data_IF_437576668429
#
_entry.id   IF_437576668429
#
_cell.length_a   1.000
_cell.length_b   1.000
_cell.length_c   1.000
_cell.angle_alpha   90.00
_cell.angle_beta   90.00
_cell.angle_gamma   90.00
#
_symmetry.space_group_name_H-M   'P 1'
#
loop_
_entity.id
_entity.type
_entity.pdbx_description
1 polymer ?
#
# COMPACT_ATOMS: atom_id res chain seq x y z
N UNK A 1 -6.35 -10.24 24.56
CA UNK A 1 -6.42 -8.66 24.24
C UNK A 1 -4.51 -8.72 23.76
N UNK A 2 -4.00 -8.32 23.75
CA UNK A 2 -2.52 -8.24 23.38
C UNK A 2 -2.49 -6.32 23.92
N UNK A 3 -1.64 -5.97 25.14
CA UNK A 3 -1.57 -4.99 25.42
C UNK A 3 -1.01 -3.52 23.92
N UNK A 4 -0.52 -3.65 23.16
CA UNK A 4 0.18 -3.21 22.01
C UNK A 4 -1.40 -2.61 21.14
N UNK A 5 -2.67 -3.54 21.45
CA UNK A 5 -3.31 -2.97 20.33
C UNK A 5 -4.37 -1.87 20.92
N UNK A 6 -3.44 -0.83 21.97
CA UNK A 6 -4.54 0.64 22.78
C UNK A 6 -3.40 1.63 22.84
N UNK A 7 -2.24 1.27 22.52
CA UNK A 7 -1.07 2.16 23.21
C UNK A 7 -0.38 3.22 21.82
N UNK A 8 -0.83 2.69 20.23
CA UNK A 8 0.02 3.40 19.16
C UNK A 8 -1.39 3.66 18.25
N UNK A 9 -2.21 4.86 18.33
CA UNK A 9 -2.71 5.51 17.34
C UNK A 9 -2.46 4.72 15.98
N UNK A 10 -1.13 5.15 15.62
CA UNK A 10 -0.56 4.85 14.71
C UNK A 10 0.03 3.43 13.74
N UNK A 11 -0.83 2.23 14.71
CA UNK A 11 -0.12 1.28 14.21
C UNK A 11 -0.29 0.03 14.99
N UNK A 12 -1.74 0.44 15.71
CA UNK A 12 -2.49 -0.60 17.04
C UNK A 12 -3.45 -1.50 16.63
N UNK A 13 -3.70 -1.38 15.35
CA UNK A 13 -4.17 -2.90 14.25
C UNK A 13 -3.32 -4.09 13.86
N UNK A 14 -1.75 -3.78 13.82
CA UNK A 14 -1.33 -4.70 13.19
C UNK A 14 0.13 -5.31 14.16
N UNK A 15 -0.09 -5.74 13.90
CA UNK A 15 1.40 -6.79 14.57
C UNK A 15 2.05 -7.27 13.53
N UNK A 16 3.52 -7.27 13.71
CA UNK A 16 4.30 -7.83 12.92
C UNK A 16 5.31 -8.61 13.29
N UNK A 17 5.08 -9.59 14.64
CA UNK A 17 5.86 -10.52 14.73
C UNK A 17 5.31 -11.56 15.49
N UNK A 18 5.47 -13.11 15.31
CA UNK A 18 4.57 -14.00 16.20
C UNK A 18 5.03 -13.90 17.80
N UNK A 19 4.49 -14.32 18.79
CA UNK A 19 4.99 -14.48 20.29
C UNK A 19 6.85 -15.38 20.08
N UNK A 20 6.41 -16.21 19.16
CA UNK A 20 7.98 -16.98 19.23
C UNK A 20 8.67 -16.72 18.91
N UNK A 21 8.68 -15.44 17.91
CA UNK A 21 10.00 -14.26 17.08
C UNK A 21 9.83 -13.50 18.07
N UNK A 22 9.58 -13.18 19.40
CA UNK A 22 9.57 -12.06 19.96
C UNK A 22 11.42 -11.91 20.56
N UNK A 23 11.86 -12.76 21.44
CA UNK A 23 13.30 -12.88 21.89
C UNK A 23 13.82 -12.25 20.49
N UNK A 24 13.54 -12.70 18.92
CA UNK A 24 14.43 -12.25 18.19
C UNK A 24 14.36 -10.88 17.43
N UNK A 25 13.18 -10.32 17.82
CA UNK A 25 12.82 -9.01 17.40
C UNK A 25 13.01 -8.16 18.97
N UNK A 26 13.61 -8.48 20.14
CA UNK A 26 13.83 -7.90 21.05
C UNK A 26 15.89 -7.69 20.53
N UNK A 27 16.31 -8.19 20.22
CA UNK A 27 17.62 -7.96 19.54
C UNK A 27 17.80 -6.94 18.47
N UNK A 28 16.81 -7.50 17.66
CA UNK A 28 16.73 -6.61 16.63
C UNK A 28 16.44 -4.92 16.91
N UNK A 29 15.45 -4.86 17.39
CA UNK A 29 15.19 -3.74 18.45
C UNK A 29 16.47 -2.87 18.60
N UNK A 30 17.26 -3.67 19.52
CA UNK A 30 18.33 -3.32 20.03
C UNK A 30 19.46 -2.85 19.53
N UNK A 31 19.81 -3.63 18.03
CA UNK A 31 20.58 -3.68 17.31
C UNK A 31 20.34 -2.36 16.39
N UNK A 32 19.15 -2.21 16.65
CA UNK A 32 18.40 -1.13 15.26
C UNK A 32 18.62 0.39 16.60
N UNK A 33 18.65 0.28 17.99
CA UNK A 33 18.02 1.40 18.64
C UNK A 33 16.82 1.91 18.40
N UNK A 34 15.77 1.04 18.22
CA UNK A 34 14.27 1.48 18.45
C UNK A 34 13.75 1.46 19.52
N UNK A 35 13.28 2.83 19.36
CA UNK A 35 12.62 3.51 20.83
C UNK A 35 11.96 2.40 21.15
N UNK A 36 11.44 2.36 22.66
CA UNK A 36 10.56 1.38 23.17
C UNK A 36 9.20 2.26 23.89
N UNK A 37 8.45 1.97 23.70
CA UNK A 37 7.15 2.56 23.97
C UNK A 37 6.46 2.45 25.04
N UNK A 38 6.64 0.37 25.07
CA UNK A 38 6.08 0.27 26.29
C UNK A 38 6.81 -0.98 26.52
N UNK A 39 6.74 -2.20 27.21
CA UNK A 39 7.06 -3.35 27.10
C UNK A 39 6.93 -4.23 26.03
N UNK A 40 7.90 -4.66 25.12
CA UNK A 40 7.72 -4.95 23.61
C UNK A 40 6.78 -4.74 22.43
N UNK A 41 7.08 -3.26 22.76
CA UNK A 41 5.65 -2.07 21.67
C UNK A 41 7.41 -1.06 21.53
N UNK A 42 8.07 -1.40 20.16
CA UNK A 42 9.04 -0.29 19.57
C UNK A 42 8.11 0.42 18.93
N UNK A 43 8.58 1.70 18.91
CA UNK A 43 8.61 2.43 16.99
C UNK A 43 8.92 1.80 15.89
N UNK A 44 7.51 2.29 14.38
CA UNK A 44 7.95 1.69 13.82
C UNK A 44 9.92 2.18 13.11
N UNK A 45 10.49 1.04 12.77
CA UNK A 45 11.44 1.46 11.79
C UNK A 45 11.23 2.53 10.58
N UNK A 46 11.79 3.71 10.75
CA UNK A 46 11.55 5.15 9.32
C UNK A 46 11.69 3.82 8.01
N UNK A 47 12.35 3.04 8.00
CA UNK A 47 12.20 2.18 6.38
C UNK A 47 10.59 1.78 6.42
N UNK A 48 9.95 1.34 7.19
CA UNK A 48 9.04 0.92 7.22
C UNK A 48 7.78 1.80 6.64
N UNK A 49 7.73 3.10 6.55
CA UNK A 49 6.84 4.16 5.81
C UNK A 49 7.26 4.02 4.27
N UNK A 50 8.13 3.85 4.26
CA UNK A 50 8.88 4.21 2.32
C UNK A 50 7.99 2.88 1.51
N UNK A 51 8.15 1.09 2.78
CA UNK A 51 7.53 0.27 2.45
C UNK A 51 6.39 0.19 2.20
N UNK A 52 5.58 0.98 3.27
CA UNK A 52 3.67 0.90 2.97
C UNK A 52 3.67 1.95 2.13
N UNK A 53 4.34 3.05 1.78
CA UNK A 53 3.99 4.43 0.58
C UNK A 53 4.33 3.42 -0.30
N UNK A 54 5.15 2.82 -0.73
CA UNK A 54 5.40 1.79 -2.45
C UNK A 54 4.62 0.97 -2.50
N UNK A 55 4.04 0.12 -1.51
CA UNK A 55 2.93 -0.62 -1.70
C UNK A 55 1.76 -0.20 -2.07
N UNK A 56 1.03 0.98 -1.27
CA UNK A 56 0.09 1.61 -1.65
C UNK A 56 0.39 2.29 -3.19
N UNK A 57 1.29 3.15 -3.31
CA UNK A 57 1.48 3.86 -4.71
C UNK A 57 1.41 2.41 -6.02
N UNK A 58 1.80 1.03 -5.65
CA UNK A 58 1.95 0.48 -6.87
C UNK A 58 0.35 -0.14 -6.40
N UNK A 59 -0.39 -0.69 -5.68
CA UNK A 59 -1.69 -1.05 -5.65
C UNK A 59 -2.79 0.10 -6.41
N UNK A 60 -2.85 1.36 -5.71
CA UNK A 60 -3.40 2.18 -6.09
C UNK A 60 -3.59 2.39 -8.07
N UNK A 61 -1.97 2.33 -8.30
CA UNK A 61 -2.00 2.29 -10.09
C UNK A 61 -1.97 1.31 -10.92
N UNK A 62 -1.34 0.15 -10.16
CA UNK A 62 -1.34 -0.82 -11.36
C UNK A 62 -2.79 -2.02 -10.97
N UNK A 63 -3.42 -1.74 -9.97
CA UNK A 63 -5.12 -2.15 -9.97
C UNK A 63 -6.02 -1.38 -11.19
N UNK A 64 -5.49 -0.13 -11.34
CA UNK A 64 -6.31 0.71 -12.31
C UNK A 64 -6.23 -0.18 -13.98
N UNK A 65 -4.75 -0.65 -14.17
CA UNK A 65 -4.22 -1.31 -14.87
C UNK A 65 -5.09 -2.87 -15.13
N UNK A 66 -4.99 -3.09 -14.14
CA UNK A 66 -5.50 -4.60 -14.36
C UNK A 66 -6.85 -4.39 -14.39
N UNK A 67 -7.80 -3.97 -13.95
CA UNK A 67 -9.11 -3.30 -14.28
C UNK A 67 -9.15 -2.92 -15.69
N UNK A 68 -8.46 -2.47 -16.36
CA UNK A 68 -8.97 -1.97 -17.75
C UNK A 68 -8.37 -3.53 -18.13
N UNK A 69 -7.57 -3.69 -18.44
CA UNK A 69 -7.18 -5.23 -18.94
C UNK A 69 -7.78 -6.30 -18.82
N UNK A 70 -9.14 -6.20 -17.68
CA UNK A 70 -9.83 -7.49 -17.26
C UNK A 70 -11.68 -6.71 -17.72
N UNK A 71 -11.29 -5.65 -18.77
CA UNK A 71 -12.68 -5.15 -18.72
C UNK A 71 -13.74 -4.36 -18.13
N UNK A 72 -13.18 -3.81 -17.03
CA UNK A 72 -13.91 -3.37 -15.62
C UNK A 72 -14.29 -2.23 -15.68
N UNK A 73 -12.98 -1.48 -16.23
CA UNK A 73 -13.11 0.01 -16.27
C UNK A 73 -12.73 0.65 -17.62
N UNK A 74 -13.15 1.33 -18.27
CA UNK A 74 -12.10 2.18 -19.46
C UNK A 74 -11.34 2.91 -19.07
N UNK A 75 -10.52 2.83 -20.17
CA UNK A 75 -8.84 3.47 -20.53
C UNK A 75 -8.73 4.87 -20.31
N UNK A 76 -10.00 5.15 -21.22
CA UNK A 76 -10.46 7.06 -20.76
C UNK A 76 -10.30 7.49 -19.75
N UNK A 77 -11.47 6.34 -18.35
CA UNK A 77 -11.40 6.98 -16.94
C UNK A 77 -10.26 6.72 -16.10
N UNK A 78 -9.21 5.71 -16.30
CA UNK A 78 -7.65 5.70 -16.20
C UNK A 78 -7.21 6.97 -16.33
N UNK A 79 -7.22 7.40 -17.81
CA UNK A 79 -6.32 8.24 -18.54
C UNK A 79 -6.76 9.71 -17.76
N UNK A 80 -7.76 9.64 -17.32
CA UNK A 80 -8.30 10.93 -16.86
C UNK A 80 -7.92 10.95 -15.10
N UNK A 81 -7.97 10.29 -14.48
CA UNK A 81 -7.18 10.43 -13.21
C UNK A 81 -6.05 10.39 -12.92
N UNK A 82 -5.09 9.71 -14.01
CA UNK A 82 -3.77 9.54 -14.09
C UNK A 82 -3.01 10.87 -15.07
N UNK A 83 -3.61 11.94 -15.53
CA UNK A 83 -3.26 13.04 -16.03
C UNK A 83 -3.67 14.14 -15.17
N UNK A 84 -3.96 13.60 -14.07
CA UNK A 84 -3.98 14.91 -12.96
C UNK A 84 -2.52 15.13 -12.09
N UNK A 85 -1.42 14.29 -12.57
CA UNK A 85 -0.56 13.75 -11.94
C UNK A 85 0.35 14.44 -13.13
N UNK A 86 0.08 14.41 -14.28
CA UNK A 86 1.40 14.33 -15.54
C UNK A 86 0.71 15.46 -16.78
N UNK A 87 1.50 16.16 -17.50
CA UNK A 87 1.40 16.71 -18.69
C UNK A 87 1.47 15.81 -19.55
N UNK A 88 0.33 15.56 -20.04
CA UNK A 88 0.00 15.06 -21.79
C UNK A 88 0.51 15.67 -23.20
N UNK A 89 1.50 15.29 -23.57
CA UNK A 89 2.01 15.61 -24.66
C UNK A 89 1.32 15.67 -26.03
N UNK A 90 0.99 16.20 -26.75
CA UNK A 90 0.14 16.12 -28.01
C UNK A 90 0.56 15.12 -28.75
N UNK A 91 1.66 14.85 -28.68
CA UNK A 91 2.34 13.84 -29.09
C UNK A 91 1.91 12.60 -28.96
N UNK A 92 1.07 12.21 -27.46
CA UNK A 92 1.06 10.74 -27.14
C UNK A 92 -0.44 10.32 -27.91
N UNK A 93 -1.14 11.55 -28.40
CA UNK A 93 -2.61 10.76 -28.88
C UNK A 93 -2.23 9.98 -30.35
N UNK A 94 -1.06 9.86 -30.35
CA UNK A 94 -1.06 8.98 -31.75
C UNK A 94 -1.08 7.57 -31.13
N UNK A 95 -0.74 7.33 -29.84
CA UNK A 95 -0.30 6.33 -29.18
C UNK A 95 -1.92 5.69 -29.15
N UNK A 96 -2.17 4.57 -29.23
CA UNK A 96 -3.31 3.50 -28.13
C UNK A 96 -3.53 4.23 -26.92
N UNK A 97 -4.61 4.07 -26.24
CA UNK A 97 -4.95 4.38 -25.50
C UNK A 97 -4.37 3.80 -24.33
N UNK A 98 -4.10 2.23 -24.43
CA UNK A 98 -3.42 1.58 -23.63
C UNK A 98 -2.04 1.82 -23.83
N UNK A 99 -1.33 2.43 -24.50
CA UNK A 99 0.11 2.62 -24.42
C UNK A 99 0.33 4.05 -23.62
N UNK A 100 -0.88 5.01 -24.18
CA UNK A 100 -0.85 5.95 -23.23
C UNK A 100 -1.61 5.94 -21.62
N UNK A 101 -2.24 4.89 -21.37
CA UNK A 101 -2.61 4.58 -19.61
C UNK A 101 -1.23 4.10 -19.33
N UNK A 102 -0.37 3.31 -20.06
CA UNK A 102 0.93 2.53 -19.67
C UNK A 102 1.96 3.99 -19.22
N UNK A 103 2.27 5.24 -19.90
CA UNK A 103 2.82 6.05 -20.00
C UNK A 103 2.59 6.60 -19.10
N UNK A 104 1.15 6.97 -18.83
CA UNK A 104 0.69 7.94 -17.47
C UNK A 104 1.26 7.35 -16.15
N UNK A 105 0.60 6.10 -16.73
CA UNK A 105 1.38 5.42 -15.26
C UNK A 105 2.51 5.65 -14.20
N UNK A 106 3.60 4.69 -15.87
CA UNK A 106 4.43 5.21 -15.14
C UNK A 106 5.56 6.83 -14.72
N UNK A 107 4.72 7.71 -15.42
CA UNK A 107 5.22 9.15 -14.75
C UNK A 107 4.52 9.22 -13.56
N UNK A 108 3.29 8.68 -13.49
CA UNK A 108 1.74 8.87 -12.39
C UNK A 108 3.47 8.61 -11.15
N UNK A 109 3.66 7.24 -11.09
CA UNK A 109 4.83 6.34 -10.01
C UNK A 109 5.69 7.11 -9.68
N UNK A 110 6.69 7.52 -10.94
CA UNK A 110 7.55 8.29 -10.52
C UNK A 110 7.80 9.81 -9.58
N UNK A 111 6.44 10.57 -10.44
CA UNK A 111 5.99 11.44 -9.59
C UNK A 111 5.35 11.64 -7.99
N UNK A 112 5.11 10.17 -7.79
CA UNK A 112 4.61 9.82 -6.51
C UNK A 112 6.00 9.52 -5.71
N UNK A 113 7.19 8.60 -6.28
CA UNK A 113 7.92 8.42 -5.10
C UNK A 113 8.72 9.62 -4.85
N UNK A 114 9.09 10.53 -6.44
CA UNK A 114 9.75 11.56 -5.77
C UNK A 114 9.06 12.48 -4.48
N UNK A 115 7.68 12.16 -4.51
CA UNK A 115 6.73 13.15 -3.40
C UNK A 115 7.41 12.81 -2.08
N UNK A 116 6.85 11.24 -2.13
CA UNK A 116 6.95 10.63 -0.82
C UNK A 116 8.41 10.80 -0.20
N UNK A 117 9.57 10.58 -1.36
CA UNK A 117 10.97 10.75 -0.78
C UNK A 117 11.15 11.96 -0.55
N UNK A 118 10.65 12.94 -0.77
CA UNK A 118 11.38 14.32 -0.28
C UNK A 118 10.38 14.26 1.01
N UNK A 119 9.18 14.11 1.42
CA UNK A 119 8.50 13.90 2.47
C UNK A 119 8.84 13.51 3.45
N UNK A 120 9.62 12.16 2.85
CA UNK A 120 10.55 11.34 4.03
C UNK A 120 11.77 12.12 4.58
N UNK A 121 12.24 12.87 3.76
CA UNK A 121 13.72 13.42 4.08
C UNK A 121 13.21 14.52 4.53
N UNK A 122 11.96 15.45 4.58
CA UNK A 122 11.55 16.26 5.54
C UNK A 122 10.96 15.85 7.10
N UNK A 123 10.56 14.40 6.91
CA UNK A 123 10.65 14.30 8.33
C UNK A 123 10.94 13.37 8.95
N UNK A 124 12.19 13.14 8.63
CA UNK A 124 13.41 12.11 8.70
C UNK A 124 14.19 12.27 9.90
N UNK A 125 14.07 13.41 10.79
CA UNK A 125 14.60 13.73 11.92
C UNK A 125 12.93 13.33 12.95
N UNK A 126 12.03 13.43 12.84
CA UNK A 126 10.95 12.74 13.83
C UNK A 126 11.29 11.32 13.61
N UNK A 127 10.53 10.63 12.33
CA UNK A 127 10.84 9.08 11.98
C UNK A 127 12.07 8.81 12.81
N UNK A 128 13.35 9.07 12.65
CA UNK A 128 14.46 8.33 13.27
C UNK A 128 13.91 8.43 14.73
N UNK A 129 13.54 9.51 15.56
CA UNK A 129 13.51 9.48 17.01
C UNK A 129 11.82 8.73 17.59
N UNK A 130 11.46 8.35 16.45
CA UNK A 130 9.90 7.72 17.02
C UNK A 130 8.48 8.77 17.52
N UNK A 131 9.25 10.13 16.53
CA UNK A 131 8.33 11.41 16.84
C UNK A 131 7.08 11.83 15.87
N UNK A 132 7.05 10.39 15.00
CA UNK A 132 6.39 10.99 13.93
C UNK A 132 4.82 10.57 13.72
N UNK A 133 4.10 11.81 13.66
CA UNK A 133 2.70 12.40 14.18
C UNK A 133 1.90 11.59 12.94
N UNK A 134 2.66 11.40 11.79
CA UNK A 134 1.77 11.10 10.38
C UNK A 134 1.18 9.89 10.49
N UNK A 135 -0.09 9.54 9.76
CA UNK A 135 -0.26 7.89 9.72
C UNK A 135 0.63 7.11 8.69
N UNK A 136 0.40 8.08 7.70
CA UNK A 136 1.33 7.47 6.52
C UNK A 136 2.21 8.51 6.19
N UNK A 137 3.25 8.26 5.28
CA UNK A 137 3.90 9.20 4.29
C UNK A 137 3.18 10.19 3.28
N UNK A 138 2.05 9.66 2.64
CA UNK A 138 1.17 9.37 1.76
C UNK A 138 0.62 10.98 1.80
N UNK A 139 -0.20 10.44 3.33
CA UNK A 139 -1.14 11.31 3.86
C UNK A 139 -0.04 13.24 4.22
N UNK A 140 0.60 13.35 4.27
CA UNK A 140 1.55 13.86 3.84
C UNK A 140 2.20 14.89 2.84
N UNK A 141 1.97 14.24 1.56
CA UNK A 141 2.57 14.43 0.51
C UNK A 141 1.72 15.59 -0.31
N UNK A 142 2.27 16.12 -1.39
CA UNK A 142 1.60 16.96 -2.13
C UNK A 142 -0.09 17.04 -2.56
N UNK A 143 -0.88 17.50 -2.41
CA UNK A 143 -2.83 17.73 -2.66
C UNK A 143 -2.63 16.85 -3.85
N UNK A 144 -1.85 17.23 -4.78
CA UNK A 144 -1.99 16.64 -6.64
C UNK A 144 -1.94 14.90 -6.23
N UNK A 145 -0.86 14.16 -5.70
CA UNK A 145 -0.15 13.03 -5.83
C UNK A 145 -1.19 12.36 -4.44
N UNK A 146 -1.96 12.84 -3.57
CA UNK A 146 -2.56 12.17 -2.26
C UNK A 146 -3.97 12.09 -3.11
N UNK A 147 -4.46 12.88 -3.52
CA UNK A 147 -5.44 13.30 -4.77
C UNK A 147 -6.13 12.44 -5.68
N UNK A 148 -4.75 12.38 -6.27
CA UNK A 148 -4.93 11.05 -7.35
C UNK A 148 -5.08 9.65 -6.73
N UNK A 149 -3.80 9.61 -5.41
CA UNK A 149 -3.76 8.10 -5.22
C UNK A 149 -5.45 7.86 -4.51
N UNK A 150 -5.83 8.79 -3.89
CA UNK A 150 -7.40 8.80 -3.40
C UNK A 150 -8.17 7.87 -4.48
N UNK A 151 -8.24 9.27 -5.31
CA UNK A 151 -9.57 8.66 -6.54
C UNK A 151 -9.14 7.01 -6.66
N UNK A 152 -7.94 6.89 -7.33
CA UNK A 152 -7.45 5.99 -7.82
C UNK A 152 -8.33 4.43 -6.78
N UNK A 153 -7.64 4.56 -5.50
CA UNK A 153 -8.18 3.71 -4.59
C UNK A 153 -9.60 3.94 -4.41
N UNK A 154 -10.10 4.88 -4.38
CA UNK A 154 -12.17 5.23 -4.61
C UNK A 154 -12.45 4.42 -5.37
N UNK A 155 -12.46 4.39 -6.72
CA UNK A 155 -12.31 3.62 -8.29
C UNK A 155 -12.16 2.20 -7.66
N UNK A 156 -11.02 1.75 -7.69
CA UNK A 156 -10.96 0.40 -7.07
C UNK A 156 -11.65 -0.01 -5.70
N UNK A 157 -11.83 0.75 -5.06
CA UNK A 157 -12.79 0.23 -3.96
C UNK A 157 -14.05 -0.15 -4.51
N UNK A 158 -14.58 0.95 -5.77
CA UNK A 158 -16.05 0.79 -5.67
C UNK A 158 -16.33 -0.23 -7.48
N UNK A 159 -15.63 -0.17 -8.36
CA UNK A 159 -15.67 -0.99 -9.05
C UNK A 159 -15.08 -2.33 -9.64
N UNK A 160 -13.95 -2.57 -8.79
CA UNK A 160 -12.64 -3.48 -9.10
C UNK A 160 -13.71 -4.36 -7.59
N UNK A 161 -12.76 -3.97 -6.60
CA UNK A 161 -13.40 -5.00 -5.17
C UNK A 161 -14.59 -5.28 -5.08
N UNK A 162 -16.05 -4.78 -5.28
CA UNK A 162 -17.30 -5.06 -5.32
C UNK A 162 -17.73 -5.42 -6.79
N UNK A 163 -16.92 -6.02 -7.40
CA UNK A 163 -17.02 -6.42 -9.23
C UNK A 163 -17.78 -8.17 -9.01
N UNK A 164 -18.72 -8.60 -8.97
CA UNK A 164 -19.55 -9.75 -8.96
C UNK A 164 -18.23 -11.41 -9.03
N UNK A 165 -17.69 -11.29 -10.04
CA UNK A 165 -16.45 -11.90 -10.41
C UNK A 165 -15.48 -11.96 -9.02
N UNK A 166 -15.04 -10.75 -9.00
CA UNK A 166 -13.92 -10.88 -7.70
C UNK A 166 -14.71 -11.38 -6.05
N UNK A 167 -15.74 -11.12 -6.29
CA UNK A 167 -16.78 -11.40 -4.57
C UNK A 167 -16.84 -13.10 -5.21
N UNK A 168 -17.14 -13.78 -5.96
CA UNK A 168 -17.38 -14.99 -6.37
C UNK A 168 -15.91 -16.25 -5.92
N UNK A 169 -14.88 -15.55 -6.63
CA UNK A 169 -13.51 -15.63 -6.63
C UNK A 169 -13.04 -15.87 -5.11
N UNK A 170 -13.10 -14.64 -4.23
CA UNK A 170 -12.88 -15.14 -2.91
C UNK A 170 -14.18 -15.71 -2.01
N UNK A 171 -15.79 -15.57 -2.48
CA UNK A 171 -16.50 -16.80 -2.04
C UNK A 171 -15.42 -18.44 -1.77
N UNK A 172 -15.00 -18.14 -2.86
CA UNK A 172 -14.84 -19.73 -3.43
C UNK A 172 -13.15 -20.23 -2.56
N UNK A 173 -12.45 -18.96 -2.80
CA UNK A 173 -11.28 -19.20 -2.52
C UNK A 173 -11.03 -19.86 -0.90
N UNK A 174 -11.95 -19.63 0.16
CA UNK A 174 -12.68 -20.28 1.54
C UNK A 174 -12.60 -21.62 1.14
N UNK A 175 -13.64 -21.88 0.88
CA UNK A 175 -13.83 -23.35 1.17
C UNK A 175 -12.84 -24.45 0.54
N UNK A 176 -12.02 -23.47 -0.62
CA UNK A 176 -10.77 -24.44 -1.54
C UNK A 176 -9.72 -24.36 -0.61
N UNK A 177 -9.51 -23.58 -0.10
CA UNK A 177 -7.98 -23.51 1.02
C UNK A 177 -8.83 -24.50 2.33
N UNK A 178 -9.43 -24.30 2.64
CA UNK A 178 -9.89 -25.59 3.71
C UNK A 178 -10.13 -26.74 3.03
N UNK A 179 -10.94 -26.78 2.51
CA UNK A 179 -10.58 -28.30 1.65
C UNK A 179 -8.94 -28.78 1.91
N UNK A 180 -8.40 -28.01 1.29
CA UNK A 180 -6.72 -28.39 1.22
C UNK A 180 -6.09 -28.50 1.75
N UNK A 181 -6.22 -27.54 3.24
CA UNK A 181 -5.76 -27.67 4.62
C UNK A 181 -6.19 -29.61 5.23
N UNK A 182 -8.17 -29.43 5.13
CA UNK A 182 -8.05 -30.85 5.73
C UNK A 182 -7.27 -32.17 5.39
N UNK A 183 -7.15 -31.81 4.25
CA UNK A 183 -6.41 -33.28 3.10
C UNK A 183 -4.79 -33.08 3.11
N UNK A 184 -4.13 -31.94 3.83
CA UNK A 184 -2.73 -31.49 3.91
C UNK A 184 -2.58 -32.07 5.71
N UNK A 185 -3.43 -31.28 6.34
CA UNK A 185 -2.58 -31.32 7.65
C UNK A 185 -2.87 -32.86 8.11
N UNK A 186 -4.32 -33.90 8.12
CA UNK A 186 -3.61 -35.16 8.36
C UNK A 186 -2.75 -35.77 7.52
N UNK A 187 -2.16 -35.38 6.88
CA UNK A 187 -0.95 -36.52 5.95
C UNK A 187 0.27 -35.59 6.43
N UNK A 188 0.42 -34.77 7.09
CA UNK A 188 1.93 -34.51 8.17
C UNK A 188 1.86 -35.25 9.36
N UNK A 189 0.84 -35.41 9.55
CA UNK A 189 1.15 -36.31 11.10
C UNK A 189 0.83 -37.95 11.34
#
# INVERSE_FOLDING_TARGET
>A
KYPWTTLDPRGDKKFNIYQTELPFMRRVAQELSLPELAPDVWVRHPLSYLMEAADDICYALLDLEDAVEIGLIGDMEVESILSELTFVENTWYAQSSRQRCAMLRGIAIGRAIDDVAQTFITHQADLLNGQFQGKDLIALCGSEVRNTLEKAKDLARNRIFRHQSKLMTSIAAYPCLSSILDLLIPAVH
#
